data_IF_030349822408
#
_entry.id   IF_030349822408
#
_cell.length_a   1.000
_cell.length_b   1.000
_cell.length_c   1.000
_cell.angle_alpha   90.00
_cell.angle_beta   90.00
_cell.angle_gamma   90.00
#
_symmetry.space_group_name_H-M   'P 1'
#
loop_
_entity.id
_entity.type
_entity.pdbx_description
1 polymer ?
#
# COMPACT_ATOMS: atom_id res chain seq x y z
N UNK A 1 0.73 18.35 28.84
CA UNK A 1 1.72 17.97 28.38
C UNK A 1 1.55 17.42 26.58
N UNK A 2 1.63 18.25 25.43
CA UNK A 2 1.66 17.49 24.00
C UNK A 2 1.83 15.78 24.22
N UNK A 3 1.60 15.31 23.87
CA UNK A 3 2.34 13.90 23.52
C UNK A 3 3.15 14.11 22.23
N UNK A 4 3.94 12.94 22.41
CA UNK A 4 4.78 13.15 21.29
C UNK A 4 4.40 12.00 20.02
N UNK A 5 4.27 11.92 19.23
CA UNK A 5 3.96 11.56 17.75
C UNK A 5 5.20 11.18 16.67
N UNK A 6 5.12 9.97 16.08
CA UNK A 6 5.93 8.93 16.07
C UNK A 6 5.41 8.42 14.21
N UNK A 7 6.00 8.46 13.31
CA UNK A 7 5.79 7.53 12.32
C UNK A 7 6.24 6.54 11.86
N UNK A 8 5.92 4.96 11.96
CA UNK A 8 6.52 3.84 12.09
C UNK A 8 6.19 3.56 9.99
N UNK A 9 7.55 3.47 9.37
CA UNK A 9 7.39 3.40 8.19
C UNK A 9 7.78 1.57 8.19
N UNK A 10 6.72 0.71 8.10
CA UNK A 10 6.91 -0.43 7.70
C UNK A 10 7.23 -1.03 5.86
N UNK A 11 8.17 -1.42 5.69
CA UNK A 11 8.71 -2.05 4.96
C UNK A 11 8.85 -3.19 4.28
N UNK A 12 8.61 -4.08 3.19
CA UNK A 12 8.20 -5.37 3.22
C UNK A 12 9.10 -6.64 4.22
N UNK A 13 10.06 -6.38 4.16
CA UNK A 13 10.46 -7.13 5.21
C UNK A 13 10.02 -7.36 6.37
N UNK A 14 9.28 -6.34 7.12
CA UNK A 14 8.34 -6.44 8.35
C UNK A 14 6.64 -6.72 8.13
N UNK A 15 6.54 -7.19 7.16
CA UNK A 15 4.95 -7.11 6.58
C UNK A 15 5.15 -8.53 5.39
N UNK A 16 6.20 -9.16 4.81
CA UNK A 16 6.23 -9.91 4.19
C UNK A 16 5.63 -10.11 3.14
N UNK A 17 6.00 -10.80 1.86
CA UNK A 17 5.53 -10.60 0.24
C UNK A 17 4.66 -11.62 -0.23
N UNK A 18 3.66 -12.48 0.91
CA UNK A 18 2.69 -13.19 0.15
C UNK A 18 1.89 -13.18 1.58
N UNK A 19 0.66 -14.02 1.48
CA UNK A 19 -0.19 -13.90 2.82
C UNK A 19 -0.03 -14.78 3.70
N UNK A 20 1.06 -15.63 3.76
CA UNK A 20 1.21 -16.66 4.67
C UNK A 20 2.40 -15.80 5.49
N UNK A 21 3.40 -15.46 5.11
CA UNK A 21 4.30 -14.41 5.17
C UNK A 21 3.87 -13.68 6.08
N UNK A 22 3.12 -12.55 5.11
CA UNK A 22 2.11 -11.29 6.06
C UNK A 22 1.50 -11.73 7.43
N UNK A 23 1.17 -12.57 7.50
CA UNK A 23 0.10 -13.31 8.71
C UNK A 23 1.43 -14.01 9.69
N UNK A 24 2.54 -14.19 9.62
CA UNK A 24 3.51 -14.55 10.22
C UNK A 24 4.34 -13.27 10.79
N UNK A 25 4.40 -12.41 10.05
CA UNK A 25 5.40 -10.91 10.11
C UNK A 25 4.12 -9.95 11.15
N UNK A 26 3.30 -9.92 10.98
CA UNK A 26 2.51 -8.91 11.89
C UNK A 26 2.06 -9.12 13.14
N UNK A 27 2.85 -10.21 13.86
CA UNK A 27 2.54 -10.80 14.90
C UNK A 27 3.89 -9.78 15.89
N UNK A 28 4.89 -9.67 15.23
CA UNK A 28 5.98 -9.15 15.75
C UNK A 28 6.00 -7.80 15.69
N UNK A 29 5.47 -7.71 14.24
CA UNK A 29 5.68 -6.23 14.14
C UNK A 29 4.79 -5.11 15.14
N UNK A 30 3.34 -5.80 15.63
CA UNK A 30 2.74 -5.45 16.49
C UNK A 30 2.90 -5.47 17.36
N UNK A 31 3.83 -6.04 18.17
CA UNK A 31 4.51 -5.81 19.14
C UNK A 31 5.04 -4.65 19.46
N UNK A 32 6.16 -4.83 18.71
CA UNK A 32 7.08 -3.02 18.66
C UNK A 32 6.43 -2.18 18.57
N UNK A 33 4.89 -2.21 17.64
CA UNK A 33 3.92 -0.76 17.75
C UNK A 33 3.28 -0.57 19.32
N UNK A 34 3.03 -1.56 19.55
CA UNK A 34 2.59 -1.67 21.02
C UNK A 34 3.60 -1.20 21.76
N UNK A 35 4.67 -1.22 21.89
CA UNK A 35 6.01 -1.05 22.69
C UNK A 35 5.79 0.44 22.59
N UNK A 36 5.69 0.87 21.57
CA UNK A 36 5.60 2.84 21.39
C UNK A 36 4.70 3.20 22.14
N UNK A 37 3.23 2.72 22.11
CA UNK A 37 2.12 2.84 22.00
C UNK A 37 2.03 3.16 23.67
N UNK A 38 2.64 2.14 24.30
CA UNK A 38 2.77 1.68 25.86
C UNK A 38 3.37 2.77 26.23
N UNK A 39 4.49 3.24 26.10
CA UNK A 39 5.58 4.16 26.46
C UNK A 39 4.88 5.86 26.44
N UNK A 40 3.66 5.98 25.53
CA UNK A 40 3.16 7.50 25.41
C UNK A 40 3.11 7.92 24.01
N UNK A 41 3.56 7.18 23.41
CA UNK A 41 3.67 7.52 21.96
C UNK A 41 2.53 7.73 21.26
N UNK A 42 1.96 8.76 20.47
CA UNK A 42 0.48 8.55 19.07
C UNK A 42 1.54 7.84 18.30
N UNK A 43 1.03 7.09 17.60
CA UNK A 43 1.65 6.62 16.33
C UNK A 43 0.83 6.33 15.41
N UNK A 44 1.63 7.12 14.32
CA UNK A 44 0.96 6.67 12.68
C UNK A 44 1.78 5.39 12.25
N UNK A 45 0.84 4.95 11.40
CA UNK A 45 1.68 3.87 11.00
C UNK A 45 1.44 3.92 9.43
N UNK A 46 2.58 3.65 8.41
CA UNK A 46 2.98 4.00 6.76
C UNK A 46 3.70 2.51 6.25
N UNK A 47 3.25 1.65 5.04
CA UNK A 47 3.39 0.39 4.84
C UNK A 47 4.12 0.61 4.07
N UNK A 48 4.87 -0.42 3.29
CA UNK A 48 4.39 -0.14 1.56
C UNK A 48 3.57 -1.55 1.15
N UNK A 49 3.85 -1.47 -0.25
CA UNK A 49 2.43 -2.78 -0.97
C UNK A 49 2.92 -3.40 -1.72
N UNK A 50 4.26 -3.27 -2.60
CA UNK A 50 4.33 -3.55 -3.68
C UNK A 50 4.28 -5.20 -4.09
N UNK A 51 4.55 -6.31 -3.59
CA UNK A 51 4.10 -7.39 -3.35
C UNK A 51 2.75 -7.47 -3.67
N UNK A 52 2.10 -7.07 -2.29
CA UNK A 52 0.47 -7.08 -2.43
C UNK A 52 -0.23 -6.52 -3.85
N UNK A 53 -0.14 -5.26 -3.85
CA UNK A 53 -0.69 -4.91 -5.23
C UNK A 53 -0.49 -5.49 -6.51
N UNK A 54 0.93 -6.09 -6.57
CA UNK A 54 1.02 -6.66 -7.85
C UNK A 54 0.29 -8.01 -7.97
N UNK A 55 0.54 -8.68 -6.78
CA UNK A 55 -0.65 -9.54 -6.34
C UNK A 55 -2.17 -9.55 -6.61
N UNK A 56 -2.49 -8.54 -6.40
CA UNK A 56 -3.43 -8.58 -6.63
C UNK A 56 -3.85 -7.76 -7.68
N UNK A 57 -3.57 -7.36 -8.56
CA UNK A 57 -3.36 -6.66 -9.66
C UNK A 57 -3.06 -8.04 -10.82
N UNK A 58 -2.59 -9.12 -10.62
CA UNK A 58 -2.39 -10.19 -11.41
C UNK A 58 -3.67 -11.14 -11.67
N UNK A 59 -3.95 -11.56 -10.17
CA UNK A 59 -5.18 -12.22 -9.82
C UNK A 59 -6.02 -11.47 -10.80
N UNK A 60 -6.53 -10.07 -10.55
CA UNK A 60 -7.70 -9.33 -11.55
C UNK A 60 -7.63 -9.71 -12.65
N UNK A 61 -6.36 -9.28 -13.74
CA UNK A 61 -5.84 -9.86 -14.47
C UNK A 61 -6.16 -10.95 -15.28
N UNK A 62 -5.78 -12.48 -14.66
CA UNK A 62 -6.05 -13.57 -14.73
C UNK A 62 -6.92 -13.93 -14.72
N UNK A 63 -8.23 -13.53 -14.21
CA UNK A 63 -9.72 -13.60 -13.85
C UNK A 63 -10.31 -13.12 -15.14
N UNK A 64 -10.11 -11.86 -15.55
CA UNK A 64 -10.55 -11.29 -16.88
C UNK A 64 -10.54 -12.39 -18.44
N UNK A 65 -8.95 -12.23 -18.51
CA UNK A 65 -8.29 -13.43 -19.65
C UNK A 65 -8.66 -14.61 -19.33
N UNK A 66 -9.60 -15.16 -18.29
CA UNK A 66 -9.61 -16.77 -18.27
C UNK A 66 -11.15 -16.66 -18.54
N UNK A 67 -12.00 -15.70 -18.32
CA UNK A 67 -13.03 -15.74 -17.91
C UNK A 67 -13.87 -14.64 -18.87
N UNK A 68 -13.61 -14.64 -20.14
CA UNK A 68 -14.02 -13.27 -20.84
C UNK A 68 -15.33 -13.31 -21.20
N UNK A 69 -16.09 -14.28 -21.30
CA UNK A 69 -17.95 -14.32 -21.10
C UNK A 69 -17.83 -14.24 -19.66
N UNK A 70 -17.69 -14.08 -18.84
CA UNK A 70 -18.40 -13.23 -17.20
C UNK A 70 -18.82 -11.69 -16.94
N UNK A 71 -17.66 -11.11 -18.14
CA UNK A 71 -18.08 -9.25 -18.33
C UNK A 71 -16.77 -8.22 -17.18
N UNK A 72 -16.39 -9.68 -16.56
CA UNK A 72 -14.92 -8.76 -15.56
C UNK A 72 -14.43 -8.11 -16.59
N UNK A 73 -13.58 -7.04 -15.86
CA UNK A 73 -12.65 -6.08 -16.29
C UNK A 73 -11.32 -6.05 -15.48
N UNK A 74 -10.28 -5.52 -16.18
CA UNK A 74 -8.86 -5.61 -15.06
C UNK A 74 -9.17 -4.32 -14.54
N UNK A 75 -8.87 -4.63 -12.85
CA UNK A 75 -8.94 -3.01 -12.60
C UNK A 75 -7.85 -2.52 -12.40
N UNK A 76 -8.05 -1.13 -12.55
CA UNK A 76 -6.64 0.05 -12.44
C UNK A 76 -5.69 -0.01 -11.55
N UNK A 77 -4.65 -0.21 -11.76
CA UNK A 77 -3.51 0.13 -10.52
C UNK A 77 -4.13 0.88 -9.56
N UNK A 78 -4.74 2.10 -9.59
CA UNK A 78 -4.81 3.00 -8.76
C UNK A 78 -6.42 1.92 -7.85
N UNK A 79 -7.17 1.18 -8.18
CA UNK A 79 -7.87 0.43 -7.62
C UNK A 79 -7.09 -0.86 -6.43
N UNK A 80 -6.38 -1.78 -7.43
CA UNK A 80 -5.40 -2.39 -6.84
C UNK A 80 -4.83 -1.92 -5.48
N UNK A 81 -4.44 -1.09 -6.12
CA UNK A 81 -3.38 0.03 -4.63
C UNK A 81 -4.41 0.28 -3.15
N UNK A 82 -5.83 0.78 -3.57
CA UNK A 82 -6.89 0.50 -2.61
C UNK A 82 -7.16 -0.81 -2.22
N UNK A 83 -7.37 -1.45 -3.12
CA UNK A 83 -7.38 -3.03 -2.10
C UNK A 83 -6.12 -3.40 -1.17
N UNK A 84 -4.71 -3.33 -1.50
CA UNK A 84 -4.13 -3.53 -0.68
C UNK A 84 -3.62 -2.86 0.44
N UNK A 85 -4.01 -1.24 -0.04
CA UNK A 85 -3.88 -0.43 1.41
C UNK A 85 -4.91 -1.10 2.60
N UNK A 86 -6.66 -1.48 2.12
CA UNK A 86 -7.52 -2.49 2.85
C UNK A 86 -6.84 -3.68 3.36
N UNK A 87 -6.48 -4.58 2.44
CA UNK A 87 -5.92 -5.32 2.78
C UNK A 87 -4.75 -5.81 3.92
N UNK A 88 -3.68 -4.77 3.47
CA UNK A 88 -2.66 -4.84 4.67
C UNK A 88 -2.55 -4.04 6.13
N UNK A 89 -3.52 -3.07 5.58
CA UNK A 89 -4.36 -2.26 6.66
C UNK A 89 -5.00 -3.19 7.92
N UNK A 90 -6.30 -3.87 7.80
CA UNK A 90 -7.01 -5.06 7.98
C UNK A 90 -6.12 -6.02 8.73
N UNK A 91 -4.87 -6.52 8.31
CA UNK A 91 -3.84 -7.40 9.46
C UNK A 91 -3.79 -6.46 10.65
N UNK A 92 -2.91 -5.17 9.64
CA UNK A 92 -2.18 -4.30 11.22
C UNK A 92 -3.11 -4.07 12.06
N UNK A 93 -4.62 -3.56 11.62
CA UNK A 93 -5.51 -3.10 12.64
C UNK A 93 -5.40 -4.21 13.48
N UNK A 94 -5.72 -5.41 13.28
CA UNK A 94 -6.14 -6.29 13.84
C UNK A 94 -5.19 -6.83 14.92
N UNK A 95 -3.53 -7.05 14.16
CA UNK A 95 -2.90 -7.67 14.96
C UNK A 95 -2.01 -6.67 16.06
N UNK A 96 -2.35 -5.06 15.75
CA UNK A 96 -1.86 -3.78 16.81
C UNK A 96 -2.97 -3.96 17.88
N UNK A 97 -4.56 -4.14 17.44
CA UNK A 97 -5.37 -4.21 18.34
C UNK A 97 -5.19 -5.03 19.67
N UNK A 98 -4.86 -6.84 18.90
CA UNK A 98 -4.72 -7.94 19.87
C UNK A 98 -3.43 -7.49 20.49
N UNK A 99 -2.67 -7.17 20.16
CA UNK A 99 -1.19 -6.86 20.91
C UNK A 99 -1.46 -5.72 22.51
N UNK A 100 -2.14 -5.08 22.14
CA UNK A 100 -2.71 -3.71 23.26
C UNK A 100 -3.56 -4.40 23.98
N UNK A 101 -4.30 -5.33 23.60
CA UNK A 101 -5.86 -5.92 24.15
C UNK A 101 -4.63 -6.75 25.36
N UNK A 102 -4.21 -7.13 24.87
CA UNK A 102 -3.32 -8.27 25.78
C UNK A 102 -2.14 -7.59 26.80
N UNK A 103 -1.84 -6.43 26.93
CA UNK A 103 -1.29 -5.05 27.51
C UNK A 103 -2.36 -4.66 28.26
N UNK A 104 -3.85 -4.46 28.54
CA UNK A 104 -4.65 -3.71 28.97
C UNK A 104 -4.78 -2.53 28.60
N UNK A 105 -4.13 -2.04 27.24
CA UNK A 105 -4.72 -1.05 26.52
C UNK A 105 -5.75 -1.27 25.63
N UNK A 106 -6.92 -0.07 25.68
CA UNK A 106 -7.92 -0.35 25.28
C UNK A 106 -7.74 1.74 24.36
N UNK A 107 -7.63 0.93 23.04
CA UNK A 107 -6.79 1.73 22.17
C UNK A 107 -7.73 1.72 20.78
N UNK A 108 -8.52 2.61 19.99
CA UNK A 108 -8.98 2.29 18.74
C UNK A 108 -7.44 1.97 17.21
N UNK A 109 -7.68 1.84 16.51
CA UNK A 109 -6.78 1.35 15.30
C UNK A 109 -7.52 1.54 14.16
N UNK A 110 -7.50 2.48 13.02
CA UNK A 110 -8.11 2.64 12.10
C UNK A 110 -7.14 3.12 11.04
N UNK A 111 -7.64 2.05 10.13
CA UNK A 111 -7.10 1.75 8.63
C UNK A 111 -7.70 3.41 7.98
N UNK A 112 -6.99 4.04 7.26
CA UNK A 112 -7.55 5.09 6.36
C UNK A 112 -6.73 4.96 5.03
N UNK A 113 -7.77 4.59 3.74
CA UNK A 113 -7.34 4.57 2.80
C UNK A 113 -6.67 5.88 2.35
N UNK A 114 -6.06 5.82 1.54
CA UNK A 114 -4.98 7.23 1.35
C UNK A 114 -4.50 7.86 0.15
N UNK A 115 -4.63 8.99 -0.37
CA UNK A 115 -4.48 9.39 -1.81
C UNK A 115 -3.74 10.43 -1.57
N UNK A 116 -2.73 10.77 -2.21
CA UNK A 116 -2.00 12.14 -2.46
C UNK A 116 -1.99 12.34 -3.99
N UNK A 117 -2.10 13.97 -4.21
CA UNK A 117 -1.68 14.45 -5.34
C UNK A 117 -0.67 14.98 -5.96
N UNK A 118 -0.68 14.42 -6.73
CA UNK A 118 0.68 14.77 -7.73
C UNK A 118 0.64 15.86 -8.65
N UNK A 119 1.64 16.05 -8.86
CA UNK A 119 2.44 16.99 -10.08
C UNK A 119 1.94 16.40 -11.55
N UNK A 120 0.91 16.85 -12.19
CA UNK A 120 0.41 16.58 -13.56
C UNK A 120 1.61 16.31 -14.67
N UNK A 121 2.72 17.17 -14.34
CA UNK A 121 3.84 17.44 -15.40
C UNK A 121 5.38 16.34 -14.40
N UNK A 122 4.94 15.52 -13.50
CA UNK A 122 5.70 14.54 -12.78
C UNK A 122 6.68 13.57 -13.63
N UNK A 123 7.99 13.79 -13.64
CA UNK A 123 8.77 12.94 -14.85
C UNK A 123 8.29 11.08 -14.59
N UNK A 124 8.02 10.81 -13.68
CA UNK A 124 8.00 9.22 -13.21
C UNK A 124 6.58 8.90 -14.44
N UNK A 125 5.72 10.02 -14.83
CA UNK A 125 4.66 9.35 -16.10
C UNK A 125 5.34 9.33 -17.75
N UNK A 126 6.57 10.05 -17.53
CA UNK A 126 7.21 9.70 -18.92
C UNK A 126 8.01 8.79 -18.95
N UNK A 127 8.58 8.46 -17.09
CA UNK A 127 9.65 7.54 -17.18
C UNK A 127 9.39 6.54 -16.08
N UNK A 128 8.45 5.82 -16.32
CA UNK A 128 8.17 4.90 -15.09
C UNK A 128 9.01 3.87 -14.72
N UNK A 129 9.56 3.65 -13.17
CA UNK A 129 10.83 3.25 -12.43
C UNK A 129 10.34 2.36 -11.65
N UNK A 130 8.98 2.85 -10.94
CA UNK A 130 8.82 1.76 -9.95
C UNK A 130 8.18 0.03 -10.34
N UNK A 131 9.22 -0.73 -9.54
CA UNK A 131 8.95 -2.34 -10.10
C UNK A 131 7.98 -3.08 -9.32
N UNK A 132 6.79 -3.51 -10.22
CA UNK A 132 5.76 -4.49 -9.44
C UNK A 132 5.48 -5.52 -9.73
N UNK A 133 4.44 -6.37 -9.12
CA UNK A 133 4.20 -7.57 -9.57
C UNK A 133 5.79 -8.56 -9.21
N UNK A 134 5.23 -9.71 -10.06
CA UNK A 134 6.05 -11.32 -10.15
C UNK A 134 7.25 -10.81 -11.26
N UNK A 135 8.04 -11.26 -11.31
CA UNK A 135 9.17 -11.57 -12.08
C UNK A 135 8.80 -12.30 -13.77
N UNK A 136 8.86 -11.87 -14.63
CA UNK A 136 7.98 -12.54 -15.65
C UNK A 136 9.17 -12.99 -16.62
N UNK A 137 9.05 -13.61 -17.55
CA UNK A 137 9.81 -14.41 -19.34
C UNK A 137 9.94 -13.45 -19.86
N UNK A 138 10.50 -13.38 -21.09
CA UNK A 138 10.53 -12.52 -22.02
C UNK A 138 9.77 -12.69 -23.12
N UNK A 139 8.79 -13.57 -22.99
CA UNK A 139 7.22 -14.10 -24.08
C UNK A 139 6.30 -13.28 -22.90
N UNK A 140 6.59 -13.69 -21.45
CA UNK A 140 5.38 -12.79 -21.14
C UNK A 140 5.68 -11.26 -21.09
N UNK A 141 6.47 -10.73 -21.14
CA UNK A 141 7.08 -9.15 -20.98
C UNK A 141 6.77 -8.64 -22.70
N UNK A 142 6.73 -9.42 -23.37
CA UNK A 142 6.20 -8.64 -24.39
C UNK A 142 4.96 -8.37 -24.89
N UNK A 143 3.77 -9.86 -24.30
CA UNK A 143 2.88 -9.72 -24.03
C UNK A 143 1.75 -8.35 -23.26
N UNK A 144 2.74 -7.81 -22.05
CA UNK A 144 2.29 -6.74 -21.44
C UNK A 144 2.65 -5.51 -21.97
N UNK A 145 3.33 -5.65 -23.11
CA UNK A 145 4.27 -4.57 -23.90
C UNK A 145 3.11 -4.14 -25.11
N UNK A 146 2.59 -5.36 -25.52
CA UNK A 146 1.67 -5.28 -26.52
C UNK A 146 0.54 -4.85 -25.96
N UNK A 147 0.31 -4.93 -24.88
CA UNK A 147 -0.86 -4.29 -23.42
C UNK A 147 -0.79 -2.81 -23.49
N UNK A 148 0.24 -2.24 -23.62
CA UNK A 148 1.02 -0.83 -23.37
C UNK A 148 0.88 -0.83 -22.13
N UNK A 149 1.80 -2.03 -21.00
CA UNK A 149 2.01 -1.99 -20.25
C UNK A 149 3.56 -1.83 -20.29
N UNK A 150 4.89 -1.01 -19.41
CA UNK A 150 5.84 -0.92 -19.21
C UNK A 150 6.29 -1.99 -18.43
N UNK A 151 7.69 -2.79 -19.12
CA UNK A 151 8.41 -3.53 -18.03
C UNK A 151 9.92 -3.12 -18.19
N UNK A 152 10.37 -3.24 -17.17
CA UNK A 152 12.16 -3.31 -17.46
C UNK A 152 12.87 -4.64 -17.08
N UNK A 153 13.96 -5.04 -17.99
CA UNK A 153 14.48 -6.36 -17.33
C UNK A 153 15.27 -6.05 -16.51
N UNK A 154 15.11 -7.49 -15.63
CA UNK A 154 15.87 -7.39 -14.42
C UNK A 154 17.50 -7.93 -14.95
N UNK A 155 18.51 -7.88 -15.02
CA UNK A 155 19.68 -8.41 -15.31
C UNK A 155 19.67 -9.92 -14.46
N UNK A 156 20.05 -11.11 -15.30
CA UNK A 156 19.66 -12.15 -15.21
C UNK A 156 18.72 -13.00 -14.03
N UNK A 157 17.58 -12.34 -14.12
CA UNK A 157 16.18 -12.47 -13.43
C UNK A 157 15.13 -12.82 -14.64
N UNK A 158 15.36 -11.67 -15.31
CA UNK A 158 14.19 -11.76 -16.56
C UNK A 158 13.65 -10.27 -16.09
N UNK A 159 12.28 -10.14 -16.90
CA UNK A 159 11.46 -8.78 -17.21
C UNK A 159 10.37 -8.84 -15.32
N UNK A 160 10.37 -7.18 -15.44
CA UNK A 160 9.35 -6.84 -14.28
C UNK A 160 8.68 -6.04 -14.71
N UNK A 161 7.10 -5.91 -14.71
CA UNK A 161 6.49 -4.45 -14.87
C UNK A 161 6.72 -3.51 -14.04
N UNK A 162 6.98 -2.06 -14.85
CA UNK A 162 7.03 -0.77 -13.93
C UNK A 162 5.86 0.12 -13.93
N UNK A 163 5.83 1.14 -13.26
CA UNK A 163 4.92 2.24 -13.21
C UNK A 163 4.86 2.91 -12.71
N UNK A 164 4.40 4.15 -13.01
CA UNK A 164 4.81 5.65 -12.55
C UNK A 164 4.56 5.60 -11.41
N UNK A 165 5.82 6.68 -10.67
CA UNK A 165 5.75 6.61 -9.02
C UNK A 165 5.72 8.34 -8.91
N UNK A 166 4.93 8.94 -9.15
CA UNK A 166 5.15 10.32 -9.39
C UNK A 166 4.79 10.63 -7.92
N UNK A 167 6.10 11.84 -7.04
CA UNK A 167 6.21 12.33 -5.86
C UNK A 167 4.75 12.92 -5.35
N UNK A 168 4.45 12.67 -4.49
CA UNK A 168 3.68 12.72 -3.78
C UNK A 168 3.96 14.42 -3.16
N UNK A 169 2.37 15.25 -3.43
CA UNK A 169 2.72 17.18 -3.34
C UNK A 169 1.86 16.55 -1.61
N UNK A 170 0.99 16.61 -1.21
CA UNK A 170 0.13 16.43 -0.41
C UNK A 170 -1.19 14.99 -0.03
N UNK A 171 -1.21 15.10 1.27
CA UNK A 171 -1.73 14.05 1.40
C UNK A 171 -3.61 14.25 1.44
N UNK A 172 -4.26 13.71 0.90
CA UNK A 172 -6.05 14.27 0.55
C UNK A 172 -6.51 13.99 2.17
N UNK A 173 -6.20 12.93 2.44
CA UNK A 173 -7.28 12.59 3.62
C UNK A 173 -5.85 13.21 5.13
N UNK A 174 -5.37 14.04 5.24
CA UNK A 174 -4.39 14.31 6.11
C UNK A 174 -5.22 15.23 7.37
N UNK A 175 -6.52 15.59 7.31
CA UNK A 175 -7.45 16.02 7.98
C UNK A 175 -8.17 14.90 9.00
N UNK A 176 -8.67 14.53 8.21
CA UNK A 176 -8.85 12.69 9.27
C UNK A 176 -7.66 12.24 10.04
N UNK A 177 -6.58 12.10 9.12
CA UNK A 177 -5.70 11.61 9.88
C UNK A 177 -4.98 12.13 11.14
N UNK A 178 -5.07 13.84 11.18
CA UNK A 178 -4.84 14.64 12.20
C UNK A 178 -5.85 14.28 13.34
N UNK A 179 -7.00 14.50 12.82
CA UNK A 179 -8.27 14.08 14.25
C UNK A 179 -8.18 12.88 14.77
N UNK A 180 -8.00 11.76 14.14
CA UNK A 180 -7.72 10.78 14.67
C UNK A 180 -6.61 10.60 15.80
N UNK A 181 -5.82 11.23 15.28
CA UNK A 181 -4.15 11.18 16.02
C UNK A 181 -4.45 11.77 17.21
N UNK A 182 -5.15 13.25 16.95
CA UNK A 182 -5.92 14.32 18.61
C UNK A 182 -6.37 13.23 19.06
N UNK A 183 -7.92 12.48 18.89
CA UNK A 183 -8.11 11.68 19.26
C UNK A 183 -7.65 10.54 20.10
N UNK A 184 -6.20 10.15 20.01
CA UNK A 184 -5.05 9.09 20.27
C UNK A 184 -6.17 8.18 20.00
N UNK A 185 -6.08 7.86 19.43
CA UNK A 185 -6.34 7.03 18.39
C UNK A 185 -4.70 6.36 17.81
N UNK A 186 -4.75 4.98 16.90
CA UNK A 186 -3.77 4.78 16.00
C UNK A 186 -3.87 5.00 14.73
N UNK A 187 -3.43 5.39 13.53
CA UNK A 187 -3.77 5.87 12.25
C UNK A 187 -2.93 4.63 11.09
N UNK A 188 -3.18 3.92 10.85
CA UNK A 188 -2.68 3.58 9.48
C UNK A 188 -2.96 4.18 8.10
N UNK A 189 -2.46 4.32 7.52
CA UNK A 189 -2.68 5.43 6.32
C UNK A 189 -0.92 5.61 5.26
N UNK A 190 -1.39 5.88 4.57
CA UNK A 190 -0.65 5.86 3.39
C UNK A 190 0.08 4.92 2.59
N UNK A 191 -0.48 3.81 2.94
CA UNK A 191 -0.09 2.51 2.04
C UNK A 191 0.51 2.46 0.81
N UNK A 192 1.72 2.12 0.10
CA UNK A 192 2.43 1.97 -1.11
C UNK A 192 2.54 3.38 -1.34
N UNK A 193 2.61 4.60 -0.19
CA UNK A 193 3.18 5.93 -0.43
C UNK A 193 1.60 6.69 -0.56
N UNK A 194 0.43 5.97 -0.80
CA UNK A 194 -0.55 7.14 -0.69
C UNK A 194 -0.84 6.24 -2.48
N UNK A 195 -2.49 6.71 -2.86
CA UNK A 195 -2.75 6.08 -4.29
C UNK A 195 -2.91 7.64 -4.86
N UNK A 196 -1.78 7.77 -5.91
CA UNK A 196 -1.52 9.49 -6.80
C UNK A 196 -2.47 9.66 -7.36
N UNK A 197 -3.36 10.54 -7.34
CA UNK A 197 -4.43 11.55 -7.77
C UNK A 197 -3.90 13.12 -8.59
N UNK A 198 -4.79 12.76 -9.39
CA UNK A 198 -4.51 14.72 -10.38
C UNK A 198 -5.55 15.22 -9.56
N UNK A 199 -5.51 16.85 -9.26
CA UNK A 199 -6.73 17.25 -9.89
C UNK A 199 -6.90 18.41 -11.00
N UNK A 200 -8.13 18.12 -11.36
CA UNK A 200 -8.60 18.53 -12.71
C UNK A 200 -9.94 19.02 -12.11
N UNK A 201 -9.82 20.71 -12.00
CA UNK A 201 -11.15 21.03 -11.26
C UNK A 201 -11.46 20.96 -10.19
N UNK A 202 -12.78 20.60 -10.37
CA UNK A 202 -13.45 19.97 -9.20
C UNK A 202 -13.24 18.58 -8.88
N UNK A 203 -12.52 18.24 -9.68
CA UNK A 203 -12.13 16.02 -10.20
C UNK A 203 -10.86 16.14 -9.66
N UNK A 204 -10.89 14.52 -8.88
CA UNK A 204 -9.78 13.70 -8.45
C UNK A 204 -9.44 12.87 -9.22
#
# INVERSE_FOLDING_TARGET
MAKKRIVIALGHNALGTNLPEQKAAIGPTAQIIADFIQTGWQVAVVHSNAPQVGMIHTAMNELCQNHPEEGYTPAPMSVCSAMSQGYIGYDLQNGIRSALLKRGIYKSVSTILTQVTADPYDESFYHPVKKVGRVMTAEEARLQEARGNHVAEIPGKGFQRIVSAPKPVAIVEIDAIRALLDADQIVISCGGGGIPVLEQGLDL
#
